data_IF_375053372510
#
_entry.id   IF_375053372510
#
_cell.length_a   1.000
_cell.length_b   1.000
_cell.length_c   1.000
_cell.angle_alpha   90.00
_cell.angle_beta   90.00
_cell.angle_gamma   90.00
#
_symmetry.space_group_name_H-M   'P 1'
#
loop_
_entity.id
_entity.type
_entity.pdbx_description
1 polymer ?
#
# COMPACT_ATOMS: atom_id res chain seq x y z
N UNK A 1 -14.05 29.72 15.32
CA UNK A 1 -14.39 28.33 16.29
C UNK A 1 -13.08 27.77 14.87
N UNK A 2 -12.23 27.00 14.84
CA UNK A 2 -11.45 25.93 13.95
C UNK A 2 -12.72 24.85 13.21
N UNK A 3 -12.71 25.18 12.05
CA UNK A 3 -13.72 24.54 11.43
C UNK A 3 -13.62 22.92 11.84
N UNK A 4 -14.36 21.76 11.87
CA UNK A 4 -14.16 20.35 12.20
C UNK A 4 -12.98 19.95 10.93
N UNK A 5 -12.21 18.94 10.89
CA UNK A 5 -11.00 18.62 9.71
C UNK A 5 -11.68 18.33 8.40
N UNK A 6 -13.34 17.65 8.66
CA UNK A 6 -13.84 16.81 7.68
C UNK A 6 -14.50 18.06 6.84
N UNK A 7 -15.03 18.93 7.87
CA UNK A 7 -16.01 20.70 6.77
C UNK A 7 -14.75 21.02 5.97
N UNK A 8 -13.55 21.02 6.60
CA UNK A 8 -12.56 22.02 5.97
C UNK A 8 -12.23 21.44 5.19
N UNK A 9 -12.11 20.02 4.58
CA UNK A 9 -11.91 19.49 3.44
C UNK A 9 -13.01 19.50 2.17
N UNK A 10 -13.81 19.20 3.06
CA UNK A 10 -14.98 19.35 2.25
C UNK A 10 -15.40 21.00 1.69
N UNK A 11 -14.83 21.75 2.16
CA UNK A 11 -14.55 22.91 1.68
C UNK A 11 -13.98 23.18 0.40
N UNK A 12 -12.40 23.10 0.80
CA UNK A 12 -11.71 22.92 0.12
C UNK A 12 -11.68 22.25 -1.32
N UNK A 13 -12.00 21.15 -1.24
CA UNK A 13 -12.77 19.85 -2.53
C UNK A 13 -13.97 20.91 -3.17
N UNK A 14 -15.04 21.44 -2.78
CA UNK A 14 -15.55 22.48 -3.50
C UNK A 14 -15.06 23.51 -4.40
N UNK A 15 -14.47 24.34 -3.01
CA UNK A 15 -13.76 25.69 -3.85
C UNK A 15 -12.49 25.50 -4.79
N UNK A 16 -11.74 24.45 -4.45
CA UNK A 16 -10.55 24.26 -4.80
C UNK A 16 -10.63 24.28 -7.01
N UNK A 17 -9.18 24.28 -7.57
CA UNK A 17 -9.33 23.80 -8.32
C UNK A 17 -9.83 22.51 -8.97
N UNK A 18 -9.76 21.99 -10.10
CA UNK A 18 -10.00 20.86 -10.49
C UNK A 18 -9.03 20.21 -11.82
N UNK A 19 -8.66 19.19 -11.80
CA UNK A 19 -9.13 18.00 -10.97
C UNK A 19 -8.56 17.55 -9.48
N UNK A 20 -8.87 16.60 -8.34
CA UNK A 20 -8.68 16.80 -7.28
C UNK A 20 -7.94 15.09 -7.74
N UNK A 21 -6.84 14.91 -7.15
CA UNK A 21 -6.70 13.33 -6.81
C UNK A 21 -6.31 12.84 -5.54
N UNK A 22 -6.34 12.11 -4.64
CA UNK A 22 -6.39 11.38 -3.79
C UNK A 22 -4.92 10.25 -3.55
N UNK A 23 -3.85 10.97 -2.20
CA UNK A 23 -3.15 9.80 -2.07
C UNK A 23 -3.35 9.27 -0.89
N UNK A 24 -3.77 8.04 -1.22
CA UNK A 24 -3.75 6.69 -0.35
C UNK A 24 -2.91 5.62 0.53
N UNK A 25 -2.30 6.06 1.19
CA UNK A 25 -1.38 4.86 1.98
C UNK A 25 -1.83 3.38 2.21
N UNK A 26 -0.78 2.33 2.74
CA UNK A 26 -1.18 1.07 2.71
C UNK A 26 -2.37 1.18 4.08
N UNK A 27 -2.26 1.86 4.80
CA UNK A 27 -3.31 1.76 5.94
C UNK A 27 -4.98 1.71 5.42
N UNK A 28 -5.25 2.06 4.31
CA UNK A 28 -6.79 2.22 3.66
C UNK A 28 -6.81 0.88 3.00
N UNK A 29 -5.89 0.35 2.53
CA UNK A 29 -5.83 -1.24 2.49
C UNK A 29 -5.59 -2.03 3.22
N UNK A 30 -5.18 -1.88 4.14
CA UNK A 30 -4.63 -3.10 5.92
C UNK A 30 -6.27 -2.65 6.16
N UNK A 31 -7.08 -1.61 6.37
CA UNK A 31 -8.53 -1.57 7.48
C UNK A 31 -9.50 -2.02 6.58
N UNK A 32 -9.15 -2.19 5.45
CA UNK A 32 -10.46 -3.19 4.97
C UNK A 32 -10.13 -4.71 4.65
N UNK A 33 -8.76 -5.07 5.46
CA UNK A 33 -8.61 -6.12 5.50
C UNK A 33 -7.29 -6.89 4.02
N UNK A 34 -6.94 -6.10 3.49
CA UNK A 34 -6.51 -6.40 2.04
C UNK A 34 -5.20 -6.85 2.77
N UNK A 35 -4.35 -7.78 1.88
CA UNK A 35 -2.49 -7.69 2.24
C UNK A 35 -2.25 -6.26 1.91
N UNK A 36 -1.31 -6.48 2.22
CA UNK A 36 -0.03 -5.15 1.88
C UNK A 36 1.45 -5.25 1.92
N UNK A 37 2.64 -4.69 1.24
CA UNK A 37 3.58 -4.62 1.38
C UNK A 37 4.48 -5.84 1.61
N UNK A 38 4.95 -6.62 3.28
CA UNK A 38 5.58 -7.91 3.06
C UNK A 38 4.45 -8.73 3.25
N UNK A 39 3.33 -8.57 3.76
CA UNK A 39 2.25 -9.45 3.67
C UNK A 39 2.13 -9.85 2.00
N UNK A 40 1.85 -9.35 0.75
CA UNK A 40 2.45 -10.01 -0.53
C UNK A 40 3.12 -10.57 -0.65
N UNK A 41 4.64 -10.30 -0.20
CA UNK A 41 5.73 -11.17 -0.50
C UNK A 41 5.80 -12.29 0.50
N UNK A 42 4.76 -12.68 1.35
CA UNK A 42 4.95 -13.88 2.34
C UNK A 42 4.10 -14.81 1.55
N UNK A 43 2.85 -14.06 1.19
CA UNK A 43 1.80 -14.74 -0.01
C UNK A 43 2.46 -15.24 -1.28
N UNK A 44 3.42 -14.64 -2.27
CA UNK A 44 4.34 -14.99 -2.84
C UNK A 44 5.28 -15.62 -2.63
N UNK A 45 5.79 -15.92 -1.41
CA UNK A 45 6.58 -17.55 -1.10
C UNK A 45 5.92 -18.71 -0.66
N UNK A 46 4.48 -18.21 0.04
CA UNK A 46 3.93 -19.80 -0.04
C UNK A 46 3.26 -20.11 -1.22
N UNK A 47 3.00 -19.06 -1.99
CA UNK A 47 2.17 -19.60 -3.71
C UNK A 47 3.56 -20.71 -3.96
N UNK A 48 4.91 -20.36 -4.01
CA UNK A 48 5.98 -21.39 -4.48
C UNK A 48 6.67 -22.02 -3.39
N UNK A 49 5.65 -22.34 -2.61
CA UNK A 49 6.00 -23.49 -1.26
C UNK A 49 7.18 -22.93 -0.67
N UNK A 50 7.71 -21.50 -0.50
CA UNK A 50 9.30 -21.12 0.18
C UNK A 50 8.50 -20.55 1.44
N UNK A 51 9.71 -20.20 2.34
CA UNK A 51 9.76 -19.32 3.71
C UNK A 51 10.53 -18.49 3.34
N UNK A 52 9.92 -16.87 2.96
CA UNK A 52 10.90 -15.88 3.23
C UNK A 52 11.75 -15.60 4.37
N UNK A 53 11.21 -15.93 5.41
CA UNK A 53 11.84 -16.03 6.59
C UNK A 53 11.84 -14.48 7.27
N UNK A 54 12.18 -14.14 8.15
CA UNK A 54 12.20 -12.81 9.28
C UNK A 54 12.41 -12.06 8.28
N UNK A 55 13.05 -11.95 6.63
CA UNK A 55 13.38 -10.80 5.86
C UNK A 55 12.52 -10.83 4.75
N UNK A 56 11.45 -10.86 4.10
CA UNK A 56 11.10 -11.50 2.79
C UNK A 56 11.12 -10.55 1.59
N UNK A 57 11.92 -9.49 1.91
CA UNK A 57 12.39 -8.09 1.32
C UNK A 57 13.61 -8.78 0.56
N UNK A 58 14.57 -9.31 1.68
CA UNK A 58 16.30 -9.66 1.20
C UNK A 58 15.24 -11.30 0.35
N UNK A 59 14.77 -11.67 0.40
CA UNK A 59 14.01 -13.31 0.05
C UNK A 59 13.60 -12.88 -1.38
N UNK A 60 13.00 -12.01 -1.52
CA UNK A 60 12.34 -11.17 -2.77
C UNK A 60 13.24 -10.76 -3.95
N UNK A 61 14.77 -9.76 -2.97
CA UNK A 61 15.07 -9.81 -3.90
C UNK A 61 16.17 -10.36 -4.37
N UNK A 62 16.72 -11.64 -3.22
CA UNK A 62 17.53 -13.13 -4.02
C UNK A 62 16.72 -13.88 -4.82
N UNK A 63 15.52 -14.17 -4.70
CA UNK A 63 14.75 -14.86 -5.59
C UNK A 63 14.36 -14.40 -7.21
N UNK A 64 13.86 -12.91 -7.20
CA UNK A 64 13.68 -12.06 -8.14
C UNK A 64 14.87 -11.27 -9.16
N UNK A 65 15.52 -10.51 -8.17
CA UNK A 65 17.24 -10.11 -8.59
C UNK A 65 16.64 -8.45 -8.25
N UNK A 66 15.22 -8.66 -7.99
CA UNK A 66 14.77 -7.01 -7.78
C UNK A 66 13.98 -6.34 -6.66
N UNK A 67 14.41 -5.23 -6.05
CA UNK A 67 13.30 -4.70 -4.95
C UNK A 67 11.79 -5.05 -5.37
N UNK A 68 11.41 -5.34 -4.36
CA UNK A 68 9.68 -5.31 -3.97
C UNK A 68 9.00 -4.24 -4.74
N UNK A 69 7.98 -4.32 -5.77
CA UNK A 69 7.02 -3.37 -6.40
C UNK A 69 5.47 -4.16 -6.51
N UNK A 70 4.53 -3.23 -6.27
CA UNK A 70 3.18 -3.84 -6.33
C UNK A 70 2.72 -4.15 -8.09
N UNK A 71 4.09 -3.77 -9.26
CA UNK A 71 3.38 -3.85 -10.25
C UNK A 71 4.15 -5.34 -10.83
N UNK A 72 4.85 -5.63 -9.63
CA UNK A 72 5.64 -7.01 -9.96
C UNK A 72 5.49 -8.52 -9.21
N UNK A 73 4.40 -8.15 -8.08
CA UNK A 73 3.92 -8.74 -7.09
C UNK A 73 2.84 -9.05 -7.32
N UNK A 74 1.69 -8.44 -8.09
CA UNK A 74 0.17 -8.48 -8.76
C UNK A 74 0.01 -8.78 -10.16
#
# INVERSE_FOLDING_TARGET
MRAAPIEALAEGLRSGPRPVAVLAGAGVSQTAGMATGEDLLRMSAAERGEDPGADPVSWYIGAFGRFPNYFAIL
#
